data_IF_041184790035
#
_entry.id   IF_041184790035
#
_cell.length_a   1.000
_cell.length_b   1.000
_cell.length_c   1.000
_cell.angle_alpha   90.00
_cell.angle_beta   90.00
_cell.angle_gamma   90.00
#
_symmetry.space_group_name_H-M   'P 1'
#
loop_
_entity.id
_entity.type
_entity.pdbx_description
1 polymer ?
#
# COMPACT_ATOMS: atom_id res chain seq x y z
N UNK A 1 1.50 -5.15 -13.18
CA UNK A 1 0.93 -3.37 -12.90
C UNK A 1 1.92 -3.05 -11.90
N UNK A 2 2.31 -1.86 -11.71
CA UNK A 2 3.26 -2.36 -10.34
C UNK A 2 2.07 -1.20 -9.71
N UNK A 3 1.96 -1.58 -8.31
CA UNK A 3 0.61 -0.98 -7.41
C UNK A 3 2.24 -0.06 -6.40
N UNK A 4 1.63 0.71 -6.47
CA UNK A 4 2.12 1.51 -5.01
C UNK A 4 1.14 2.44 -4.12
N UNK A 5 1.40 2.41 -2.84
CA UNK A 5 0.65 2.40 -1.59
C UNK A 5 1.77 3.45 -1.27
N UNK A 6 0.69 4.58 -0.64
CA UNK A 6 1.18 5.85 -0.14
C UNK A 6 1.29 5.60 1.39
N UNK A 7 1.66 5.50 2.54
CA UNK A 7 1.35 5.32 3.75
C UNK A 7 1.59 7.19 4.56
N UNK A 8 0.70 7.23 5.09
CA UNK A 8 0.60 9.00 5.65
C UNK A 8 -0.06 8.75 7.12
N UNK A 9 1.69 9.03 8.23
CA UNK A 9 1.62 8.47 9.37
C UNK A 9 0.67 9.87 9.97
N UNK A 10 0.52 9.44 11.76
CA UNK A 10 -0.07 10.35 12.39
C UNK A 10 0.53 11.18 13.20
N UNK A 11 2.02 11.24 12.87
CA UNK A 11 2.90 12.43 12.66
C UNK A 11 3.12 13.37 11.76
N UNK A 12 2.52 13.02 10.42
CA UNK A 12 2.15 13.96 9.51
C UNK A 12 3.43 13.31 8.06
N UNK A 13 4.16 12.48 8.68
CA UNK A 13 5.23 11.99 7.55
C UNK A 13 4.51 11.25 6.91
N UNK A 14 5.03 11.15 5.51
CA UNK A 14 4.49 10.35 4.34
C UNK A 14 5.61 9.26 3.62
N UNK A 15 5.49 8.10 3.29
CA UNK A 15 6.30 7.17 3.08
C UNK A 15 5.33 6.31 1.71
N UNK A 16 6.11 6.21 0.79
CA UNK A 16 5.52 5.63 -0.80
C UNK A 16 6.28 4.05 -0.85
N UNK A 17 5.49 3.02 -0.62
CA UNK A 17 6.05 1.97 -0.90
C UNK A 17 5.40 1.08 -2.08
N UNK A 18 6.35 -0.19 -2.56
CA UNK A 18 5.91 -0.77 -3.86
C UNK A 18 5.68 -2.48 -3.45
N UNK A 19 4.54 -3.00 -2.64
CA UNK A 19 4.77 -4.51 -2.35
C UNK A 19 4.90 -5.19 -3.75
N UNK A 20 5.67 -5.83 -3.27
CA UNK A 20 6.12 -7.19 -4.40
C UNK A 20 5.03 -8.42 -4.27
N UNK A 21 5.58 -9.58 -4.79
CA UNK A 21 4.83 -10.75 -4.44
C UNK A 21 5.11 -11.31 -3.47
N UNK A 22 6.39 -11.33 -2.71
CA UNK A 22 5.82 -12.12 -0.88
C UNK A 22 5.50 -11.19 -0.58
N UNK A 23 4.89 -10.26 -0.44
CA UNK A 23 4.29 -9.12 0.59
C UNK A 23 2.72 -9.71 0.25
N UNK A 24 2.42 -10.07 -0.83
CA UNK A 24 0.77 -10.73 -1.41
C UNK A 24 0.45 -11.92 -1.11
N UNK A 25 1.45 -12.89 -1.09
CA UNK A 25 1.62 -14.93 -0.26
C UNK A 25 1.62 -14.51 0.93
N UNK A 26 2.27 -13.06 1.53
CA UNK A 26 2.32 -13.34 3.05
C UNK A 26 0.91 -12.93 3.90
N UNK A 27 0.24 -12.36 2.93
CA UNK A 27 -1.07 -11.73 3.42
C UNK A 27 -1.91 -13.06 3.42
N UNK A 28 -2.00 -14.01 2.22
CA UNK A 28 -2.78 -15.29 1.68
C UNK A 28 -2.91 -15.83 3.20
N UNK A 29 -1.30 -15.95 3.49
CA UNK A 29 -1.01 -16.87 4.56
C UNK A 29 -1.65 -16.69 5.62
N UNK A 30 -0.91 -15.37 6.20
CA UNK A 30 -1.76 -14.87 7.51
C UNK A 30 -3.29 -14.50 7.48
N UNK A 31 -3.63 -14.57 6.03
CA UNK A 31 -5.10 -13.84 6.31
C UNK A 31 -5.87 -15.20 6.72
N UNK A 32 -5.13 -16.35 6.36
CA UNK A 32 -6.04 -17.40 6.43
C UNK A 32 -5.95 -18.37 8.00
N UNK A 33 -5.12 -17.60 8.55
CA UNK A 33 -4.38 -17.79 9.99
C UNK A 33 -5.49 -17.45 11.33
N UNK A 34 -5.17 -15.73 10.39
CA UNK A 34 -6.15 -14.82 11.62
C UNK A 34 -7.74 -14.78 11.00
N UNK A 35 -8.90 -15.38 10.42
CA UNK A 35 -9.53 -15.37 9.60
C UNK A 35 -9.97 -13.98 8.94
N UNK A 36 -9.33 -13.39 8.58
CA UNK A 36 -9.24 -12.45 7.93
C UNK A 36 -9.88 -11.91 6.56
N UNK A 37 -10.15 -13.00 5.87
CA UNK A 37 -11.08 -12.99 4.33
C UNK A 37 -10.27 -12.81 3.63
N UNK A 38 -10.60 -12.86 2.46
CA UNK A 38 -9.86 -12.50 1.00
C UNK A 38 -9.37 -10.95 0.91
N UNK A 39 -8.75 -10.01 0.19
CA UNK A 39 -8.58 -9.19 -0.37
C UNK A 39 -10.19 -8.36 -0.96
N UNK A 40 -10.82 -9.21 -0.90
CA UNK A 40 -11.77 -8.46 -1.53
C UNK A 40 -13.08 -8.16 -0.16
N UNK A 41 -12.92 -9.23 0.97
CA UNK A 41 -13.38 -9.08 1.87
C UNK A 41 -13.31 -8.31 2.99
N UNK A 42 -12.00 -7.93 3.71
CA UNK A 42 -11.08 -6.66 3.98
C UNK A 42 -10.32 -6.39 3.51
N UNK A 43 -10.83 -5.34 2.37
CA UNK A 43 -9.79 -4.59 1.36
C UNK A 43 -8.67 -3.39 1.97
N UNK A 44 -9.33 -2.96 3.11
CA UNK A 44 -8.39 -2.42 4.17
C UNK A 44 -7.15 -3.08 4.83
N UNK A 45 -7.46 -4.03 5.62
CA UNK A 45 -6.58 -4.82 6.65
C UNK A 45 -5.65 -5.08 5.01
N UNK A 46 -6.08 -5.85 3.58
CA UNK A 46 -5.51 -5.71 2.69
C UNK A 46 -4.21 -5.15 2.74
N UNK A 47 -4.58 -3.93 2.11
CA UNK A 47 -3.70 -2.63 1.77
C UNK A 47 -2.83 -2.64 2.89
N UNK A 48 -3.49 -2.45 4.16
CA UNK A 48 -2.56 -1.98 5.29
C UNK A 48 -1.02 -3.29 5.82
N UNK A 49 -1.65 -4.29 5.37
CA UNK A 49 -0.68 -5.32 5.80
C UNK A 49 -0.01 -5.43 4.76
N UNK A 50 -0.23 -5.06 2.92
CA UNK A 50 1.08 -5.05 2.13
C UNK A 50 2.05 -4.13 2.62
N UNK A 51 1.22 -2.72 2.79
CA UNK A 51 2.44 -1.41 3.33
C UNK A 51 3.09 -1.67 4.27
N UNK A 52 2.81 -2.31 5.13
CA UNK A 52 3.29 -2.53 6.36
C UNK A 52 4.41 -3.95 6.01
N UNK A 53 3.86 -4.69 5.41
CA UNK A 53 5.05 -5.72 4.80
C UNK A 53 6.08 -5.28 3.99
N UNK A 54 5.92 -4.49 3.04
CA UNK A 54 7.06 -3.63 2.20
C UNK A 54 8.10 -3.18 2.97
N UNK A 55 7.19 -2.33 3.93
CA UNK A 55 7.84 -1.27 4.73
C UNK A 55 8.78 -1.73 5.87
N UNK A 56 8.69 -3.28 6.67
CA UNK A 56 9.48 -4.19 7.12
C UNK A 56 10.63 -4.76 5.98
N UNK A 57 10.20 -5.04 5.03
CA UNK A 57 11.25 -5.64 3.40
C UNK A 57 12.04 -4.63 3.82
N UNK A 58 11.71 -3.85 3.54
CA UNK A 58 12.88 -2.79 3.02
C UNK A 58 13.35 -1.81 4.31
N UNK A 59 13.22 -2.12 5.98
CA UNK A 59 14.15 -1.85 6.97
C UNK A 59 13.21 -0.40 6.81
N UNK A 60 12.11 0.01 6.41
CA UNK A 60 11.97 1.15 6.69
C UNK A 60 10.98 1.57 8.04
N UNK A 61 10.47 0.54 8.53
CA UNK A 61 9.49 0.35 9.69
C UNK A 61 10.30 -1.11 10.35
N UNK A 62 10.04 -1.19 11.78
CA UNK A 62 10.40 -1.85 12.93
C UNK A 62 9.14 -2.39 13.64
N UNK A 63 7.49 -1.60 13.30
CA UNK A 63 6.76 -2.00 13.39
C UNK A 63 6.61 -3.50 14.00
N UNK A 64 5.63 -3.84 14.66
CA UNK A 64 4.47 -4.40 14.52
C UNK A 64 3.57 -4.94 13.73
N UNK A 65 2.38 -5.23 13.09
CA UNK A 65 1.26 -5.02 12.32
C UNK A 65 0.25 -3.99 12.88
N UNK A 66 -0.09 -4.34 14.07
CA UNK A 66 -0.32 -3.92 15.27
C UNK A 66 -0.44 -1.92 15.45
N UNK A 67 1.18 -1.87 15.74
CA UNK A 67 1.63 -0.87 16.13
C UNK A 67 1.75 0.01 14.89
N UNK A 68 2.02 -0.44 13.70
CA UNK A 68 1.67 0.04 12.43
C UNK A 68 0.22 0.81 12.23
N UNK A 69 -0.84 -0.04 12.42
CA UNK A 69 -2.23 -0.01 12.37
C UNK A 69 -2.38 1.29 12.99
N UNK A 70 -2.12 1.55 14.07
CA UNK A 70 -2.00 2.70 15.41
C UNK A 70 -1.10 4.01 14.92
N UNK A 71 -0.12 4.07 14.20
CA UNK A 71 0.91 4.73 13.52
C UNK A 71 0.33 5.62 12.63
N UNK A 72 -1.07 4.71 11.59
CA UNK A 72 -1.39 5.02 10.04
C UNK A 72 -2.43 6.03 10.13
N UNK A 73 -2.58 7.42 10.18
CA UNK A 73 -3.84 7.90 9.84
C UNK A 73 -4.66 7.84 8.64
N UNK A 74 -3.36 7.41 7.44
CA UNK A 74 -4.16 7.23 5.97
C UNK A 74 -3.22 6.18 4.88
N UNK A 75 -3.90 5.47 4.23
CA UNK A 75 -3.43 4.85 2.97
C UNK A 75 -4.13 5.04 1.51
N UNK A 76 -3.37 5.51 0.83
CA UNK A 76 -3.67 5.68 -0.47
C UNK A 76 -3.24 4.57 -1.86
N UNK A 77 -3.53 4.48 -2.42
CA UNK A 77 -2.98 3.25 -3.66
C UNK A 77 -3.06 3.78 -4.97
N UNK A 78 -1.61 4.25 -5.26
CA UNK A 78 -1.81 4.33 -6.76
C UNK A 78 -1.19 3.70 -8.12
N UNK A 79 -2.34 3.41 -8.42
CA UNK A 79 -1.83 2.27 -9.76
C UNK A 79 -1.12 3.64 -11.07
N UNK A 80 0.28 3.10 -11.39
CA UNK A 80 0.63 3.33 -11.96
C UNK A 80 0.20 3.18 -13.43
N UNK A 81 -0.41 4.37 -14.05
CA UNK A 81 -0.86 4.34 -15.29
C UNK A 81 0.45 4.47 -16.27
N UNK A 82 0.82 3.54 -16.70
CA UNK A 82 1.52 3.98 -18.09
C UNK A 82 0.74 4.38 -19.92
N UNK A 83 0.72 5.74 -19.46
CA UNK A 83 0.97 6.13 -20.69
C UNK A 83 -0.65 6.86 -20.88
N UNK A 84 -1.19 7.80 -20.54
CA UNK A 84 -1.99 8.64 -21.24
C UNK A 84 -1.00 10.16 -21.01
N UNK A 85 -0.58 10.94 -21.56
CA UNK A 85 -0.02 12.04 -21.91
C UNK A 85 -0.99 13.01 -22.84
N UNK A 86 -2.24 13.72 -22.05
CA UNK A 86 -2.48 14.64 -22.90
C UNK A 86 -1.43 15.79 -23.42
N UNK A 87 -0.28 15.46 -23.76
CA UNK A 87 0.10 16.58 -25.19
C UNK A 87 -0.53 16.64 -25.95
N UNK A 88 -1.36 18.13 -25.94
CA UNK A 88 -1.86 18.57 -26.97
C UNK A 88 -3.25 19.00 -26.75
N UNK A 89 -2.96 20.37 -25.55
CA UNK A 89 -3.92 21.46 -26.09
C UNK A 89 -3.37 22.86 -25.86
N UNK A 90 -2.56 23.24 -26.95
CA UNK A 90 -2.02 24.71 -26.42
C UNK A 90 -3.25 25.20 -27.17
N UNK A 91 -4.05 25.85 -26.55
CA UNK A 91 -5.21 27.48 -27.24
C UNK A 91 -3.96 27.74 -28.45
N UNK A 92 -4.58 27.54 -29.66
CA UNK A 92 -4.39 28.55 -30.89
C UNK A 92 -5.59 29.05 -31.28
N UNK A 93 -5.54 30.09 -31.46
CA UNK A 93 -7.05 31.36 -32.20
C UNK A 93 -8.39 31.45 -31.44
#
# INVERSE_FOLDING_TARGET
>A
MKLTINVRYTSGEEVAVTPILSDQVAFERTARLRDWGTATDSPLTFAAFLAWKALQRTGQTEYSFEEFLESVEALSQSGGETGLNPTGATPVE
#
